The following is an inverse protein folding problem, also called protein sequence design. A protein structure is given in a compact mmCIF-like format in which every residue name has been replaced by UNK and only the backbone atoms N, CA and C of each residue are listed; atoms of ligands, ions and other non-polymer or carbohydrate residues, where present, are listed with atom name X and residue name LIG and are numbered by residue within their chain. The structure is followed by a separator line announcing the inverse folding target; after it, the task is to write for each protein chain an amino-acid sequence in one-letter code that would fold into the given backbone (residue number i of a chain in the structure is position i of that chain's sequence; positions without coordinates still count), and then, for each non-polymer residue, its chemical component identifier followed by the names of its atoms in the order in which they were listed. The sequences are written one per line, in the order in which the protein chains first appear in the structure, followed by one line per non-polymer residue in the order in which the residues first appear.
data_IF_135298265713
#
_entry.id   IF_135298265713
#
_cell.length_a   1.000
_cell.length_b   1.000
_cell.length_c   1.000
_cell.angle_alpha   90.00
_cell.angle_beta   90.00
_cell.angle_gamma   90.00
#
_symmetry.space_group_name_H-M   'P 1'
#
loop_
_entity.id
_entity.type
_entity.pdbx_description
1 polymer ?
#
# COMPACT_ATOMS: atom_id res chain seq x y z
N UNK A 1 4.22 16.53 -10.93
CA UNK A 1 4.48 15.32 -11.99
C UNK A 1 3.51 14.23 -11.66
N UNK A 2 3.04 13.81 -12.75
CA UNK A 2 1.89 13.14 -12.94
C UNK A 2 1.68 11.79 -12.38
N UNK A 3 1.34 11.80 -11.09
CA UNK A 3 0.78 10.75 -9.99
C UNK A 3 -0.33 10.12 -10.02
N UNK A 4 -1.00 8.82 -10.52
CA UNK A 4 -1.71 8.13 -10.54
C UNK A 4 -1.94 6.84 -9.56
N UNK A 5 -2.82 6.41 -9.08
CA UNK A 5 -3.19 5.15 -8.28
C UNK A 5 -4.39 4.16 -8.75
N UNK A 6 -3.96 2.87 -8.25
CA UNK A 6 -4.90 1.72 -8.67
C UNK A 6 -5.37 1.25 -7.24
N UNK A 7 -6.01 1.27 -6.67
CA UNK A 7 -7.04 0.42 -5.58
C UNK A 7 -7.63 -0.49 -5.74
N UNK A 8 -7.17 -1.69 -5.34
CA UNK A 8 -7.83 -3.12 -4.99
C UNK A 8 -8.04 -4.00 -3.73
N UNK A 9 -8.96 -4.58 -4.11
CA UNK A 9 -9.05 -5.52 -3.13
C UNK A 9 -9.67 -7.00 -3.96
N UNK A 10 -8.72 -8.30 -3.60
CA UNK A 10 -8.92 -9.14 -3.50
C UNK A 10 -9.62 -10.23 -2.84
N UNK A 11 -10.74 -10.78 -2.79
CA UNK A 11 -11.69 -11.02 -1.54
C UNK A 11 -10.95 -12.89 -1.86
N UNK A 12 -10.48 -13.01 -2.28
CA UNK A 12 -10.40 -14.69 -2.13
C UNK A 12 -9.12 -14.68 -1.76
N UNK A 13 -8.50 -14.20 -2.15
CA UNK A 13 -6.56 -14.03 -1.24
C UNK A 13 -6.56 -13.11 0.12
N UNK A 14 -8.12 -12.66 0.18
CA UNK A 14 -7.89 -11.73 1.39
C UNK A 14 -6.73 -10.81 1.13
N UNK A 15 -6.62 -9.99 0.30
CA UNK A 15 -5.68 -8.76 0.08
C UNK A 15 -6.16 -7.45 -0.48
N UNK A 16 -5.54 -6.75 0.04
CA UNK A 16 -5.67 -5.33 -0.09
C UNK A 16 -4.45 -4.88 -0.81
N UNK A 17 -4.77 -4.16 -1.92
CA UNK A 17 -3.65 -3.75 -2.78
C UNK A 17 -3.46 -2.37 -3.55
N UNK A 18 -2.51 -1.72 -3.28
CA UNK A 18 -2.72 -0.32 -4.12
C UNK A 18 -1.51 -0.53 -5.36
N UNK A 19 -1.46 -0.26 -6.70
CA UNK A 19 -0.07 0.01 -7.42
C UNK A 19 -0.38 1.84 -7.87
N UNK A 20 0.71 2.03 -7.97
CA UNK A 20 1.28 3.74 -7.51
C UNK A 20 1.93 4.31 -8.56
N UNK A 21 1.46 4.75 -9.74
CA UNK A 21 2.51 5.29 -10.79
C UNK A 21 2.82 6.33 -10.95
N UNK A 22 3.62 6.71 -11.73
CA UNK A 22 4.56 8.38 -12.07
C UNK A 22 4.93 7.60 -13.53
N UNK A 23 4.34 8.95 -14.01
CA UNK A 23 4.30 9.07 -15.75
C UNK A 23 4.22 7.78 -16.30
N UNK A 24 2.92 7.55 -16.04
CA UNK A 24 2.33 6.54 -16.77
C UNK A 24 3.23 4.96 -16.39
N UNK A 25 4.22 4.85 -15.39
CA UNK A 25 4.61 3.61 -15.12
C UNK A 25 4.41 3.22 -13.96
N UNK A 26 4.20 2.07 -13.32
CA UNK A 26 4.06 1.73 -12.29
C UNK A 26 5.47 1.82 -11.58
N UNK A 27 5.78 2.70 -10.13
CA UNK A 27 6.38 2.52 -9.84
C UNK A 27 6.84 1.46 -8.34
N UNK A 28 5.49 1.33 -7.64
CA UNK A 28 5.09 0.78 -6.71
C UNK A 28 4.39 -0.02 -6.36
N UNK A 29 4.11 -1.32 -5.87
CA UNK A 29 2.82 -1.65 -5.66
C UNK A 29 2.98 -2.60 -4.26
N UNK A 30 1.84 -2.06 -3.42
CA UNK A 30 1.86 -2.27 -1.96
C UNK A 30 0.59 -3.50 -1.79
N UNK A 31 1.00 -4.32 -0.64
CA UNK A 31 0.30 -5.03 -0.58
C UNK A 31 0.06 -5.75 1.17
N UNK A 32 -1.31 -5.67 1.55
CA UNK A 32 -1.53 -6.48 2.87
C UNK A 32 -2.82 -7.06 2.98
N UNK A 33 -2.28 -8.19 3.52
CA UNK A 33 -3.58 -9.40 3.77
C UNK A 33 -4.42 -9.58 4.79
N UNK A 34 -5.62 -9.75 4.97
CA UNK A 34 -5.92 -9.69 6.06
C UNK A 34 -6.87 -10.50 6.37
N UNK A 35 -7.45 -10.93 7.34
CA UNK A 35 -8.01 -12.18 7.88
C UNK A 35 -9.30 -12.28 8.35
N UNK A 36 -10.02 -11.51 8.85
CA UNK A 36 -11.17 -10.45 9.35
C UNK A 36 -11.82 -9.34 8.80
N UNK A 37 -12.21 -8.61 9.47
CA UNK A 37 -13.24 -7.78 8.82
C UNK A 37 -12.62 -6.39 10.16
N UNK A 38 -11.81 -7.08 10.95
CA UNK A 38 -10.85 -5.70 11.85
C UNK A 38 -10.12 -5.33 10.84
N UNK A 39 -8.84 -6.32 10.59
CA UNK A 39 -7.83 -6.34 9.63
C UNK A 39 -8.09 -6.05 8.47
N UNK A 40 -9.40 -6.16 7.67
CA UNK A 40 -9.85 -5.67 6.67
C UNK A 40 -9.66 -4.28 6.52
N UNK A 41 -10.28 -3.51 7.61
CA UNK A 41 -10.30 -1.84 8.04
C UNK A 41 -9.14 -1.77 8.26
N UNK A 42 -8.06 -2.01 8.95
CA UNK A 42 -6.46 -1.45 9.04
C UNK A 42 -6.27 -1.86 7.93
N UNK A 43 -6.41 -2.65 6.84
CA UNK A 43 -5.27 -2.55 5.61
C UNK A 43 -5.97 -1.38 4.68
N UNK A 44 -7.48 -1.27 4.68
CA UNK A 44 -8.00 -0.45 3.52
C UNK A 44 -7.28 0.95 4.42
N UNK A 45 -7.29 1.68 5.89
CA UNK A 45 -6.83 2.85 6.26
C UNK A 45 -5.35 2.85 6.13
N UNK A 46 -4.64 1.11 6.27
CA UNK A 46 -2.80 1.96 5.66
C UNK A 46 -3.12 2.45 4.40
N UNK A 47 -3.21 1.79 3.95
CA UNK A 47 -3.04 1.57 2.15
C UNK A 47 -3.75 3.21 1.86
N UNK A 48 -4.69 3.73 2.55
CA UNK A 48 -5.31 4.95 2.26
C UNK A 48 -4.24 6.34 2.57
N UNK A 49 -3.55 5.73 3.43
CA UNK A 49 -2.59 6.76 4.27
C UNK A 49 -1.47 6.86 2.95
N UNK A 50 -0.58 5.41 2.78
CA UNK A 50 0.20 5.38 1.69
C UNK A 50 -0.41 6.13 0.72
N UNK A 51 -1.45 6.10 0.21
CA UNK A 51 -1.82 6.57 -1.61
C UNK A 51 -1.94 8.01 -0.99
N UNK A 52 -2.05 8.87 0.35
CA UNK A 52 -1.60 10.05 0.56
C UNK A 52 -0.61 10.48 0.30
N UNK A 53 0.67 9.73 0.78
CA UNK A 53 1.62 10.08 0.92
C UNK A 53 2.88 10.06 -0.46
N UNK A 54 1.80 8.79 -1.58
CA UNK A 54 2.58 8.78 -2.37
C UNK A 54 2.18 10.58 -3.65
N UNK A 55 0.90 10.91 -3.56
CA UNK A 55 0.25 12.30 -3.91
C UNK A 55 1.16 13.32 -3.42
N UNK A 56 1.81 13.37 -1.98
CA UNK A 56 2.42 14.66 -1.59
C UNK A 56 3.71 14.35 -2.50
N UNK A 57 3.93 13.59 -3.01
CA UNK A 57 5.57 13.89 -3.74
C UNK A 57 6.83 13.03 -3.02
N UNK A 58 6.22 11.87 -2.35
CA UNK A 58 7.13 11.06 -1.41
C UNK A 58 8.22 10.58 -2.09
N UNK A 59 9.41 10.13 -2.02
CA UNK A 59 9.90 9.54 -3.37
C UNK A 59 9.53 8.05 -3.04
N UNK A 60 9.67 7.08 -3.98
CA UNK A 60 9.58 5.31 -4.27
C UNK A 60 10.12 4.86 -2.96
N UNK A 61 11.65 5.07 -2.44
CA UNK A 61 12.30 4.54 -1.47
C UNK A 61 11.88 4.53 -0.18
N UNK A 62 11.06 6.29 0.30
CA UNK A 62 11.06 6.64 1.36
C UNK A 62 9.25 5.98 1.66
N UNK A 63 8.41 5.90 0.93
CA UNK A 63 7.34 5.46 1.04
C UNK A 63 6.97 3.94 1.56
N UNK A 64 7.98 3.08 0.93
CA UNK A 64 8.38 1.70 1.17
C UNK A 64 8.54 1.93 2.41
N UNK A 65 10.06 2.16 2.46
CA UNK A 65 10.34 2.76 4.10
C UNK A 65 8.81 2.46 4.96
N UNK A 66 8.33 3.80 4.70
CA UNK A 66 7.11 4.64 5.54
C UNK A 66 6.38 2.94 5.40
N UNK A 67 6.08 2.16 4.62
CA UNK A 67 4.86 1.19 4.35
C UNK A 67 5.50 0.01 5.35
N UNK A 68 6.57 -0.43 5.10
CA UNK A 68 7.20 -1.35 5.76
C UNK A 68 7.39 -1.20 7.18
N UNK A 69 7.14 -0.14 8.11
CA UNK A 69 7.56 0.55 9.16
C UNK A 69 6.02 1.12 9.57
N UNK A 70 4.87 0.54 8.98
CA UNK A 70 3.50 1.32 9.30
C UNK A 70 3.28 0.60 10.85
N UNK A 71 3.21 1.53 11.66
CA UNK A 71 2.79 1.25 13.19
C UNK A 71 1.57 0.17 13.37
N UNK A 72 0.50 0.34 12.01
CA UNK A 72 -0.80 -0.03 12.13
C UNK A 72 -0.45 -1.51 11.76
N UNK A 73 0.34 -1.32 10.87
CA UNK A 73 0.42 -3.00 10.42
C UNK A 73 1.29 -3.52 11.01
N UNK A 74 2.43 -3.59 11.19
CA UNK A 74 3.48 -4.16 12.72
C UNK A 74 2.70 -4.37 13.59
N UNK A 75 2.40 -3.46 14.43
CA UNK A 75 1.48 -4.21 15.24
C UNK A 75 -0.12 -5.02 15.15
N UNK A 76 -0.54 -5.09 14.40
CA UNK A 76 -1.50 -5.99 13.93
C UNK A 76 -1.18 -7.10 13.43
N UNK A 77 -0.43 -7.65 13.39
CA UNK A 77 0.60 -8.81 13.09
C UNK A 77 -0.41 -9.32 11.44
N UNK A 78 -0.30 -8.47 10.94
CA UNK A 78 -0.78 -9.14 9.55
C UNK A 78 0.24 -9.12 8.39
N UNK A 79 0.04 -9.76 7.52
CA UNK A 79 0.99 -10.28 6.09
C UNK A 79 1.22 -8.62 5.26
N UNK A 80 1.99 -8.15 5.26
CA UNK A 80 2.15 -6.93 4.23
C UNK A 80 3.68 -6.89 3.55
N UNK A 81 3.48 -5.96 2.16
CA UNK A 81 5.20 -5.65 1.76
C UNK A 81 4.94 -5.20 0.65
N UNK A 82 5.99 -4.43 0.14
CA UNK A 82 5.99 -3.44 -0.96
C UNK A 82 7.09 -3.93 -2.32
N UNK A 83 6.47 -4.40 -3.50
CA UNK A 83 7.47 -4.31 -4.53
C UNK A 83 7.22 -3.31 -5.56
N UNK A 84 9.03 -2.53 -5.43
CA UNK A 84 9.26 -1.49 -6.09
C UNK A 84 9.55 -2.07 -7.89
N UNK A 85 8.98 -1.93 -9.05
CA UNK A 85 9.16 -2.00 -10.90
C UNK A 85 10.74 -1.07 -10.37
N UNK A 86 10.98 -2.40 -11.02
CA UNK A 86 12.54 -2.25 -11.85
C UNK A 86 12.68 -1.83 -13.32
#
# INVERSE_FOLDING_TARGET
MKRDEFLGQDPERKIVFAFLFSRNQKAISLFIKYSDEKTLQIAKQAISLHIIFWHSGVKVTDLKEAFESDPRLVNSGVEFWAEIVK
#
